data_IF_975133360760
#
_entry.id   IF_975133360760
#
_cell.length_a   1.000
_cell.length_b   1.000
_cell.length_c   1.000
_cell.angle_alpha   90.00
_cell.angle_beta   90.00
_cell.angle_gamma   90.00
#
_symmetry.space_group_name_H-M   'P 1'
#
loop_
_entity.id
_entity.type
_entity.pdbx_description
1 polymer ?
#
# COMPACT_ATOMS: atom_id res chain seq x y z
N UNK A 1 12.28 5.97 13.39
CA UNK A 1 11.67 4.83 13.46
C UNK A 1 10.04 5.04 14.02
N UNK A 2 8.62 4.67 12.82
CA UNK A 2 7.13 5.06 12.83
C UNK A 2 6.59 4.20 13.44
N UNK A 3 6.34 4.22 14.88
CA UNK A 3 5.16 3.48 15.04
C UNK A 3 3.59 3.93 14.99
N UNK A 4 3.26 2.91 14.25
CA UNK A 4 1.60 3.22 13.60
C UNK A 4 0.87 2.65 15.11
N UNK A 5 1.13 3.20 16.19
CA UNK A 5 -0.15 2.92 17.30
C UNK A 5 -1.44 3.04 17.05
N UNK A 6 -2.25 2.05 15.96
CA UNK A 6 -3.61 1.92 15.53
C UNK A 6 -3.90 1.16 17.32
N UNK A 7 -5.32 2.10 17.78
CA UNK A 7 -5.80 1.36 18.94
C UNK A 7 -6.60 0.43 18.57
N UNK A 8 -7.25 0.17 17.20
CA UNK A 8 -7.68 -1.06 17.09
C UNK A 8 -7.11 -2.49 16.52
N UNK A 9 -5.43 -2.11 16.40
CA UNK A 9 -4.47 -3.16 16.35
C UNK A 9 -4.05 -4.08 18.14
N UNK A 10 -4.44 -3.28 18.93
CA UNK A 10 -4.43 -4.18 20.34
C UNK A 10 -5.58 -5.05 20.23
N UNK A 11 -6.85 -4.86 19.93
CA UNK A 11 -7.81 -5.89 20.14
C UNK A 11 -7.38 -7.23 18.98
N UNK A 12 -6.81 -7.39 18.06
CA UNK A 12 -6.26 -8.13 17.29
C UNK A 12 -5.34 -9.20 17.44
N UNK A 13 -4.43 -8.41 18.51
CA UNK A 13 -3.33 -9.33 18.62
C UNK A 13 -2.24 -9.34 17.72
N UNK A 14 -2.77 -8.07 16.59
CA UNK A 14 -0.94 -8.05 15.61
C UNK A 14 0.02 -7.31 15.74
N UNK A 15 1.20 -8.00 16.79
CA UNK A 15 2.21 -6.91 16.80
C UNK A 15 2.63 -5.64 15.67
N UNK A 16 2.83 -4.57 16.27
CA UNK A 16 2.79 -3.30 15.78
C UNK A 16 4.25 -3.54 14.43
N UNK A 17 3.55 -3.42 13.42
CA UNK A 17 4.90 -3.60 12.02
C UNK A 17 5.86 -2.21 12.26
N UNK A 18 7.14 -2.51 12.64
CA UNK A 18 8.31 -1.35 12.37
C UNK A 18 8.27 -1.24 11.01
N UNK A 19 8.07 0.11 10.54
CA UNK A 19 8.39 1.01 9.45
C UNK A 19 9.83 1.44 9.21
N UNK A 20 10.79 0.92 8.36
CA UNK A 20 11.88 1.44 8.37
C UNK A 20 12.36 2.32 7.43
N UNK A 21 13.19 3.40 7.00
CA UNK A 21 13.20 4.29 5.92
C UNK A 21 14.12 3.07 4.90
N UNK A 22 13.28 3.22 4.16
CA UNK A 22 14.00 2.84 2.46
C UNK A 22 15.08 3.30 1.98
N UNK A 23 16.57 2.67 1.23
CA UNK A 23 17.19 3.62 0.32
C UNK A 23 16.87 4.59 -0.21
N UNK A 24 18.41 5.34 -0.62
CA UNK A 24 17.56 6.82 -0.98
C UNK A 24 17.82 6.53 -2.43
N UNK A 25 17.84 5.75 -3.22
CA UNK A 25 17.57 5.40 -4.77
C UNK A 25 15.78 5.05 -4.72
N UNK A 26 15.16 4.66 -3.74
CA UNK A 26 14.33 4.29 -3.30
C UNK A 26 13.48 5.10 -2.34
N UNK A 27 13.48 6.16 -2.28
CA UNK A 27 13.11 7.41 -1.62
C UNK A 27 11.90 7.40 -2.26
N UNK A 28 11.61 7.37 -2.96
CA UNK A 28 10.44 8.09 -3.44
C UNK A 28 9.29 6.98 -3.47
N UNK A 29 9.20 5.85 -3.14
CA UNK A 29 8.45 4.49 -2.75
C UNK A 29 8.67 4.50 -1.11
N UNK A 30 9.13 5.58 -0.24
CA UNK A 30 9.67 4.82 1.51
C UNK A 30 8.22 5.42 1.96
N UNK A 31 7.35 5.07 2.60
CA UNK A 31 6.16 5.01 3.44
C UNK A 31 6.78 5.84 4.43
N UNK A 32 8.19 6.40 5.07
CA UNK A 32 8.61 6.52 6.36
C UNK A 32 8.60 8.07 5.64
N UNK A 33 9.35 8.32 4.98
CA UNK A 33 10.12 9.87 4.41
C UNK A 33 8.60 10.43 4.08
N UNK A 34 7.32 9.80 2.84
CA UNK A 34 6.62 10.49 2.85
C UNK A 34 5.34 11.08 3.51
N UNK A 35 4.82 9.63 5.04
CA UNK A 35 4.42 10.23 5.78
C UNK A 35 4.96 11.51 6.59
N UNK A 36 6.56 11.34 7.11
CA UNK A 36 7.36 12.39 7.50
C UNK A 36 6.97 13.38 6.87
N UNK A 37 7.15 13.94 5.26
CA UNK A 37 5.91 15.16 5.04
C UNK A 37 5.19 15.49 5.07
N UNK A 38 4.43 14.50 4.97
CA UNK A 38 2.90 14.68 5.40
C UNK A 38 2.51 15.46 6.55
N UNK A 39 3.12 14.47 7.55
CA UNK A 39 2.84 15.33 8.69
C UNK A 39 3.27 16.63 9.05
N UNK A 40 4.32 16.76 8.62
CA UNK A 40 5.30 18.48 8.50
C UNK A 40 4.32 19.59 7.17
N UNK A 41 3.39 19.11 6.30
CA UNK A 41 2.76 19.85 5.55
C UNK A 41 1.37 19.79 5.80
N UNK A 42 0.48 18.62 6.71
CA UNK A 42 -0.67 19.09 7.27
C UNK A 42 -0.86 19.83 8.49
N UNK A 43 0.04 20.09 9.42
CA UNK A 43 0.38 20.12 10.62
C UNK A 43 -0.44 19.54 11.44
N UNK A 44 -0.98 18.55 11.46
CA UNK A 44 -1.46 17.46 12.20
C UNK A 44 -0.86 16.75 13.52
N UNK A 45 -1.15 17.14 14.35
CA UNK A 45 -0.37 16.87 15.82
C UNK A 45 -0.85 16.01 16.75
N UNK A 46 -2.15 15.94 16.41
CA UNK A 46 -3.10 14.48 16.69
C UNK A 46 -4.17 14.21 17.08
N UNK A 47 -4.86 12.94 16.88
CA UNK A 47 -6.38 12.64 15.84
C UNK A 47 -6.16 11.81 14.86
N UNK A 48 -6.98 11.59 13.89
CA UNK A 48 -6.68 11.08 12.85
C UNK A 48 -4.87 11.29 12.25
N UNK A 49 -4.87 10.20 11.52
CA UNK A 49 -3.38 10.90 10.43
C UNK A 49 -3.40 11.06 9.22
N UNK A 50 -4.79 10.77 8.72
CA UNK A 50 -5.15 11.11 7.69
C UNK A 50 -6.82 11.62 7.32
N UNK A 51 -6.71 13.31 7.66
CA UNK A 51 -8.10 13.74 7.57
C UNK A 51 -9.03 13.87 6.57
N UNK A 52 -9.95 14.03 6.28
CA UNK A 52 -10.60 14.21 5.24
C UNK A 52 -9.90 15.64 4.29
N UNK A 53 -10.30 15.77 2.94
CA UNK A 53 -9.45 16.69 2.10
C UNK A 53 -10.96 17.49 2.20
N UNK A 54 -10.78 19.33 2.34
CA UNK A 54 -11.20 20.08 1.86
C UNK A 54 -10.93 20.52 0.38
N UNK A 55 -11.57 21.67 -0.47
CA UNK A 55 -11.28 21.79 -1.44
C UNK A 55 -9.85 22.79 -1.83
N UNK A 56 -9.28 21.83 -2.72
CA UNK A 56 -7.53 22.82 -3.02
C UNK A 56 -6.94 22.11 -2.36
N UNK A 57 -7.13 20.66 -2.16
CA UNK A 57 -6.13 19.52 -1.05
C UNK A 57 -5.31 20.10 -0.04
N UNK A 58 -6.49 20.34 0.72
CA UNK A 58 -5.87 21.27 2.06
C UNK A 58 -6.73 19.81 3.18
N UNK A 59 -6.27 19.35 3.93
CA UNK A 59 -7.04 18.54 5.31
C UNK A 59 -7.84 20.05 5.77
N UNK A 60 -8.98 19.07 6.49
CA UNK A 60 -10.40 19.95 6.55
C UNK A 60 -9.61 20.33 7.81
N UNK A 61 -10.33 21.40 8.38
CA UNK A 61 -10.25 22.18 10.33
C UNK A 61 -10.61 21.17 11.37
N UNK A 62 -11.45 20.29 10.55
CA UNK A 62 -11.74 19.28 12.21
C UNK A 62 -10.69 18.30 11.89
N UNK A 63 -10.87 17.23 13.21
CA UNK A 63 -10.57 15.92 13.02
C UNK A 63 -11.20 14.69 12.49
N UNK A 64 -11.57 14.97 11.37
CA UNK A 64 -12.54 14.00 11.01
C UNK A 64 -12.07 12.76 9.67
N UNK A 65 -11.72 11.57 9.89
CA UNK A 65 -11.06 10.70 9.81
C UNK A 65 -11.76 10.80 7.87
N UNK A 66 -10.44 10.85 6.80
CA UNK A 66 -11.13 10.66 5.52
C UNK A 66 -11.36 9.67 5.37
N UNK A 67 -12.69 9.39 4.46
CA UNK A 67 -13.29 8.27 4.11
C UNK A 67 -12.77 7.43 2.92
N UNK A 68 -13.18 5.89 2.99
CA UNK A 68 -12.34 5.36 2.36
C UNK A 68 -13.00 5.45 0.54
N UNK A 69 -14.40 6.01 0.29
CA UNK A 69 -14.94 6.72 -0.98
C UNK A 69 -13.91 8.11 -1.19
N UNK A 70 -14.01 8.93 -0.31
CA UNK A 70 -13.04 10.47 -0.37
C UNK A 70 -11.37 9.49 -0.78
N UNK A 71 -11.03 8.45 0.04
CA UNK A 71 -9.77 8.32 -0.78
C UNK A 71 -9.33 7.75 -2.38
N UNK A 72 -10.29 6.83 -2.43
CA UNK A 72 -10.46 6.62 -3.54
C UNK A 72 -11.17 7.13 -4.56
N UNK A 73 -11.63 8.46 -4.59
CA UNK A 73 -11.82 9.73 -5.47
C UNK A 73 -10.39 10.19 -5.66
N UNK A 74 -9.50 10.70 -4.85
CA UNK A 74 -8.79 11.21 -5.16
C UNK A 74 -7.31 10.50 -5.72
N UNK A 75 -6.93 9.19 -4.95
CA UNK A 75 -6.02 8.41 -5.79
C UNK A 75 -6.65 8.30 -7.08
N UNK A 76 -8.13 8.05 -7.66
CA UNK A 76 -8.55 7.78 -8.98
C UNK A 76 -7.98 9.31 -9.88
N UNK A 77 -8.09 10.45 -9.22
CA UNK A 77 -7.99 11.89 -9.73
C UNK A 77 -6.18 11.69 -9.63
N UNK A 78 -5.58 11.43 -9.01
CA UNK A 78 -4.04 11.29 -9.36
C UNK A 78 -3.41 10.33 -10.68
N UNK A 79 -4.48 9.46 -10.30
CA UNK A 79 -4.00 8.38 -11.72
C UNK A 79 -4.30 9.18 -12.98
N UNK A 80 -5.49 9.76 -13.33
CA UNK A 80 -5.69 10.34 -14.49
C UNK A 80 -4.76 11.61 -14.88
N UNK A 81 -4.12 12.22 -13.62
CA UNK A 81 -2.94 13.44 -13.86
C UNK A 81 -1.94 13.04 -14.44
N UNK A 82 -1.53 11.61 -14.13
CA UNK A 82 -0.13 11.00 -14.90
C UNK A 82 -1.02 10.47 -16.11
N UNK A 83 -2.02 10.37 -16.60
CA UNK A 83 -2.51 9.67 -17.41
C UNK A 83 -2.94 7.76 -17.27
N UNK A 84 -2.78 7.72 -16.54
CA UNK A 84 -3.43 6.15 -16.11
C UNK A 84 -4.90 5.84 -15.83
N UNK A 85 -5.40 5.34 -16.22
CA UNK A 85 -6.38 4.81 -16.96
C UNK A 85 -7.20 4.31 -14.76
N UNK A 86 -7.89 4.76 -14.31
CA UNK A 86 -8.49 4.24 -12.74
C UNK A 86 -9.32 3.68 -12.73
N UNK A 87 -10.12 2.68 -13.54
CA UNK A 87 -10.50 2.12 -13.75
C UNK A 87 -10.57 0.71 -12.96
N UNK A 88 -9.39 -0.03 -13.61
CA UNK A 88 -8.39 -0.98 -12.32
C UNK A 88 -8.43 -1.39 -11.48
N UNK A 89 -8.30 0.13 -10.55
CA UNK A 89 -7.55 0.53 -9.50
C UNK A 89 -8.47 0.51 -8.50
N UNK A 90 -8.45 0.29 -7.16
CA UNK A 90 -9.71 0.15 -5.90
C UNK A 90 -8.71 0.04 -4.61
N UNK A 91 -9.79 0.06 -3.43
CA UNK A 91 -9.41 -0.29 -2.55
C UNK A 91 -8.46 -1.25 -2.28
N UNK A 92 -8.27 -2.44 -3.01
CA UNK A 92 -7.80 -3.60 -2.98
C UNK A 92 -6.14 -3.10 -4.09
N UNK A 93 -6.22 -2.28 -4.09
CA UNK A 93 -4.78 -2.00 -5.52
C UNK A 93 -3.82 -1.98 -4.22
N UNK A 94 -3.01 -1.50 -3.78
CA UNK A 94 -2.09 -1.30 -2.75
C UNK A 94 -2.09 -2.70 -1.99
N UNK A 95 -2.41 -3.43 -1.55
CA UNK A 95 -2.33 -4.45 -0.91
C UNK A 95 -2.00 -5.43 -2.41
N UNK A 96 -2.40 -5.75 -3.40
CA UNK A 96 -1.90 -6.35 -4.72
C UNK A 96 -0.43 -6.05 -4.90
N UNK A 97 -0.57 -4.49 -5.63
CA UNK A 97 0.62 -3.90 -5.93
C UNK A 97 1.93 -4.41 -4.94
N UNK A 98 1.58 -4.23 -3.65
CA UNK A 98 2.38 -4.67 -2.92
C UNK A 98 3.21 -5.99 -2.58
N UNK A 99 1.97 -6.53 -2.31
CA UNK A 99 2.19 -8.11 -2.55
C UNK A 99 2.98 -8.95 -3.53
N UNK A 100 2.48 -8.44 -5.11
CA UNK A 100 3.43 -8.60 -6.01
C UNK A 100 5.11 -7.64 -6.07
N UNK A 101 4.85 -6.86 -5.48
CA UNK A 101 6.39 -5.79 -5.44
C UNK A 101 7.28 -7.14 -4.54
N UNK A 102 6.90 -7.31 -3.47
CA UNK A 102 7.46 -7.61 -2.32
C UNK A 102 7.76 -9.15 -2.83
N UNK A 103 7.02 -10.07 -3.74
CA UNK A 103 7.03 -11.16 -4.17
C UNK A 103 8.23 -11.14 -5.20
N UNK A 104 8.50 -10.00 -6.48
CA UNK A 104 8.67 -10.39 -7.31
C UNK A 104 10.52 -9.30 -6.69
N UNK A 105 10.04 -8.53 -6.61
CA UNK A 105 11.19 -7.25 -6.85
C UNK A 105 12.15 -7.83 -5.05
N UNK A 106 11.20 -8.08 -4.46
CA UNK A 106 12.09 -7.97 -3.01
C UNK A 106 12.38 -9.55 -3.16
N UNK A 107 12.14 -10.78 -3.49
CA UNK A 107 12.25 -12.07 -3.76
C UNK A 107 11.83 -12.53 -2.01
N UNK A 108 10.49 -12.05 -1.62
CA UNK A 108 10.08 -12.35 -0.08
C UNK A 108 9.24 -13.95 -0.53
N UNK A 109 9.46 -15.01 0.32
CA UNK A 109 9.06 -16.12 0.42
C UNK A 109 7.24 -16.03 0.56
N UNK A 110 6.62 -17.02 0.32
CA UNK A 110 5.09 -17.06 0.89
C UNK A 110 5.00 -16.72 2.15
N UNK A 111 5.82 -17.48 3.20
CA UNK A 111 5.44 -17.65 4.57
C UNK A 111 5.45 -15.77 4.61
N UNK A 112 6.95 -15.27 4.01
CA UNK A 112 6.84 -13.61 4.69
C UNK A 112 5.77 -12.73 4.36
N UNK A 113 5.05 -12.88 2.85
CA UNK A 113 4.07 -12.56 2.37
C UNK A 113 2.58 -12.88 3.37
N UNK A 114 2.24 -14.16 3.67
CA UNK A 114 1.18 -14.37 4.58
C UNK A 114 1.32 -13.63 5.81
N UNK A 115 2.57 -13.65 6.59
CA UNK A 115 2.95 -12.68 7.57
C UNK A 115 2.17 -11.44 7.31
N UNK A 116 3.36 -10.94 6.55
CA UNK A 116 2.82 -9.12 6.14
C UNK A 116 1.40 -9.21 5.41
N UNK A 117 0.66 -9.67 5.01
CA UNK A 117 -0.66 -9.76 4.27
C UNK A 117 -1.78 -10.11 4.96
N UNK A 118 -1.53 -11.06 6.57
CA UNK A 118 -2.39 -11.45 7.37
C UNK A 118 -3.15 -12.93 7.23
N UNK A 119 -2.24 -12.88 6.19
CA UNK A 119 -3.24 -14.39 5.54
C UNK A 119 -2.38 -15.74 6.13
N UNK A 120 -3.81 -16.93 5.71
CA UNK A 120 -3.30 -17.82 6.73
C UNK A 120 -2.31 -18.41 6.25
N UNK A 121 -1.48 -19.05 6.72
CA UNK A 121 0.48 -20.05 6.37
C UNK A 121 -0.52 -21.29 5.69
N UNK A 122 -1.33 -21.28 5.71
CA UNK A 122 -1.95 -22.94 5.90
C UNK A 122 -2.54 -22.56 4.27
N UNK A 123 -2.12 -23.67 3.47
CA UNK A 123 -2.11 -24.04 1.65
C UNK A 123 -3.75 -24.63 1.71
N UNK A 124 -4.65 -24.34 2.41
CA UNK A 124 -5.82 -24.27 1.89
C UNK A 124 -6.24 -23.02 1.72
N UNK A 125 -5.79 -21.85 2.07
CA UNK A 125 -5.97 -20.66 2.05
C UNK A 125 -5.33 -20.27 0.42
N UNK A 126 -6.32 -20.24 -0.46
CA UNK A 126 -5.72 -19.63 -2.14
C UNK A 126 -5.67 -18.04 -2.00
N UNK A 127 -6.51 -17.22 -1.02
CA UNK A 127 -6.49 -15.85 -0.97
C UNK A 127 -5.53 -15.32 -1.35
N UNK A 128 -4.36 -15.77 -0.72
CA UNK A 128 -2.38 -14.73 -1.62
C UNK A 128 -2.38 -15.37 -2.84
N UNK A 129 -2.91 -16.10 -3.44
CA UNK A 129 -2.77 -16.66 -5.20
C UNK A 129 -3.48 -15.59 -5.62
N UNK A 130 -4.85 -15.08 -5.45
CA UNK A 130 -5.60 -14.20 -5.65
C UNK A 130 -4.81 -12.71 -5.65
N UNK A 131 -3.86 -12.59 -5.07
CA UNK A 131 -3.26 -10.75 -4.94
C UNK A 131 -1.83 -11.70 -5.90
N UNK A 132 -1.25 -12.88 -6.19
CA UNK A 132 -0.29 -13.01 -6.53
C UNK A 132 -0.78 -13.13 -8.16
N UNK A 133 -1.23 -13.56 -8.56
CA UNK A 133 -1.38 -13.59 -10.08
C UNK A 133 -3.33 -12.87 -10.21
N UNK A 134 -3.51 -12.00 -10.73
CA UNK A 134 -4.60 -11.35 -11.88
C UNK A 134 -4.77 -11.45 -13.13
N UNK A 135 -5.72 -11.37 -13.50
CA UNK A 135 -5.99 -11.52 -14.62
C UNK A 135 -5.56 -9.84 -15.21
N UNK A 136 -5.90 -9.01 -14.70
CA UNK A 136 -5.48 -7.27 -14.87
C UNK A 136 -4.16 -7.22 -15.25
N UNK A 137 -3.38 -8.08 -14.28
CA UNK A 137 -1.37 -7.99 -14.67
C UNK A 137 -1.17 -8.47 -15.89
N UNK A 138 -0.39 -7.32 -16.73
CA UNK A 138 0.57 -7.98 -17.41
C UNK A 138 1.42 -8.67 -17.29
N UNK A 139 1.93 -10.04 -17.99
CA UNK A 139 2.65 -11.00 -17.89
C UNK A 139 4.21 -10.63 -17.66
N UNK A 140 4.91 -10.51 -16.61
CA UNK A 140 5.73 -9.59 -16.30
C UNK A 140 6.76 -9.89 -17.67
N UNK A 141 7.06 -11.82 -18.25
CA UNK A 141 7.85 -12.24 -18.70
C UNK A 141 7.27 -13.09 -19.65
N UNK A 142 7.58 -12.72 -21.45
CA UNK A 142 6.92 -13.64 -22.32
C UNK A 142 6.94 -15.05 -22.16
N UNK A 143 6.09 -16.00 -23.11
CA UNK A 143 6.43 -17.50 -22.36
C UNK A 143 7.51 -17.91 -22.54
N UNK A 144 8.03 -17.22 -23.94
CA UNK A 144 9.61 -17.57 -24.49
C UNK A 144 10.73 -17.40 -24.03
N UNK A 145 10.80 -16.86 -23.26
CA UNK A 145 11.81 -16.03 -22.40
C UNK A 145 12.70 -16.95 -20.94
N UNK A 146 11.11 -17.94 -20.46
CA UNK A 146 11.53 -18.16 -18.98
C UNK A 146 12.70 -19.25 -18.75
N UNK A 147 13.15 -19.97 -20.15
CA UNK A 147 14.30 -20.59 -20.22
C UNK A 147 15.76 -19.93 -21.04
N UNK A 148 15.51 -18.55 -21.03
CA UNK A 148 16.22 -17.87 -21.95
C UNK A 148 17.84 -18.04 -21.03
N UNK A 149 18.82 -18.25 -21.41
CA UNK A 149 19.91 -18.00 -19.93
C UNK A 149 20.29 -16.82 -20.41
N UNK A 150 20.23 -15.75 -21.10
CA UNK A 150 20.47 -14.64 -21.46
C UNK A 150 20.36 -13.58 -20.16
#
# INVERSE_FOLDING_TARGET
LLLIHDAQCLQTGIKPFHLYPLPWDEAHLCPVRALGEWIKASKITSGYLFWKMASGDRPDAEDTPMTSEQFLELFRNNLLDIGVDPIPYGTHSFRRGGCQYLSSVRRWSLRQLCDWGGWSTEFSNLTIVRYLISWNDDPTDMWEDYFNPA
#
